data_IF_388857923444
#
_entry.id   IF_388857923444
#
_cell.length_a   1.000
_cell.length_b   1.000
_cell.length_c   1.000
_cell.angle_alpha   90.00
_cell.angle_beta   90.00
_cell.angle_gamma   90.00
#
_symmetry.space_group_name_H-M   'P 1'
#
loop_
_entity.id
_entity.type
_entity.pdbx_description
1 polymer ?
#
# COMPACT_ATOMS: atom_id res chain seq x y z
N UNK A 1 -0.10 11.75 17.99
CA UNK A 1 0.11 11.45 16.61
C UNK A 1 1.25 11.26 16.60
N UNK A 2 1.39 9.79 15.78
CA UNK A 2 2.93 9.50 14.95
C UNK A 2 3.05 10.00 13.30
N UNK A 3 4.54 10.79 13.58
CA UNK A 3 4.86 10.77 11.88
C UNK A 3 5.11 9.60 11.35
N UNK A 4 4.71 9.19 10.56
CA UNK A 4 4.68 8.34 9.41
C UNK A 4 5.23 8.54 7.85
N UNK A 5 6.20 7.63 7.05
CA UNK A 5 6.18 8.17 5.75
C UNK A 5 6.18 6.84 4.98
N UNK A 6 5.57 6.78 3.98
CA UNK A 6 5.16 5.82 3.02
C UNK A 6 6.38 5.10 2.11
N UNK A 7 6.88 4.27 2.42
CA UNK A 7 7.56 3.05 2.04
C UNK A 7 7.05 1.91 0.99
N UNK A 8 7.72 2.62 -0.49
CA UNK A 8 7.03 1.29 -1.44
C UNK A 8 7.85 0.47 -1.25
N UNK A 9 8.90 -0.34 -0.24
CA UNK A 9 9.48 -1.60 -0.17
C UNK A 9 10.71 -1.67 -1.22
N UNK A 10 11.58 -2.73 -0.92
CA UNK A 10 12.60 -2.88 -1.47
C UNK A 10 12.63 -3.63 -2.96
N UNK A 11 13.57 -2.42 -3.92
CA UNK A 11 13.34 -2.49 -5.55
C UNK A 11 12.37 -1.72 -6.06
N UNK A 12 11.04 -1.12 -5.56
CA UNK A 12 10.46 -0.13 -5.74
C UNK A 12 10.45 1.18 -5.31
N UNK A 13 11.10 1.25 -3.98
CA UNK A 13 11.42 2.56 -3.60
C UNK A 13 13.19 2.84 -3.78
N UNK A 14 13.11 4.22 -3.88
CA UNK A 14 14.57 4.87 -3.93
C UNK A 14 15.03 5.07 -2.84
N UNK A 15 14.48 5.62 -1.77
CA UNK A 15 13.95 5.90 -0.42
C UNK A 15 14.69 4.65 0.33
N UNK A 16 15.57 4.10 1.37
CA UNK A 16 16.00 3.29 1.81
C UNK A 16 15.18 3.44 3.11
N UNK A 17 15.00 1.80 4.14
CA UNK A 17 14.26 2.52 5.93
C UNK A 17 15.30 3.12 6.61
N UNK A 18 16.57 2.82 6.26
CA UNK A 18 17.63 3.35 6.81
C UNK A 18 17.92 5.40 6.42
N UNK A 19 17.32 5.88 5.58
CA UNK A 19 17.16 6.89 5.27
C UNK A 19 15.63 8.11 6.07
N UNK A 20 15.24 6.96 6.29
CA UNK A 20 13.33 6.73 6.63
C UNK A 20 13.80 7.08 8.41
N UNK A 21 14.74 6.60 8.42
CA UNK A 21 14.83 6.53 10.25
C UNK A 21 15.50 7.60 10.66
N UNK A 22 16.58 8.11 9.72
CA UNK A 22 17.37 9.39 10.01
C UNK A 22 16.34 10.59 10.02
N UNK A 23 15.07 10.43 9.53
CA UNK A 23 14.18 11.89 9.89
C UNK A 23 13.85 11.99 11.19
N UNK A 24 14.04 13.15 11.97
CA UNK A 24 13.39 13.40 13.65
C UNK A 24 12.33 13.15 13.54
N UNK A 25 12.15 12.40 14.45
CA UNK A 25 10.95 11.83 15.01
C UNK A 25 9.52 11.23 13.80
N UNK A 26 9.93 10.86 12.64
CA UNK A 26 9.64 9.59 12.17
C UNK A 26 9.87 8.27 12.98
N UNK A 27 8.91 7.50 13.29
CA UNK A 27 8.95 6.04 13.71
C UNK A 27 8.31 4.82 13.42
N UNK A 28 7.55 5.28 12.47
CA UNK A 28 6.73 4.26 11.56
C UNK A 28 6.63 4.13 10.15
N UNK A 29 6.54 3.79 9.44
CA UNK A 29 5.84 3.18 7.77
C UNK A 29 5.04 3.15 7.76
N UNK A 30 4.01 3.51 6.73
CA UNK A 30 2.97 3.15 5.98
C UNK A 30 3.88 2.80 4.67
N UNK A 31 3.10 1.04 4.17
CA UNK A 31 4.07 0.05 3.30
C UNK A 31 2.85 -0.97 2.73
N UNK A 32 2.99 -1.81 1.82
CA UNK A 32 2.43 -2.55 1.45
C UNK A 32 2.95 -4.17 1.24
N UNK A 33 2.44 -5.62 1.04
CA UNK A 33 3.60 -6.55 0.42
C UNK A 33 3.31 -6.39 -1.28
N UNK A 34 4.33 -6.10 -1.93
CA UNK A 34 4.77 -5.78 -3.15
C UNK A 34 4.33 -7.44 -3.82
N UNK A 35 4.90 -7.42 -4.70
CA UNK A 35 3.92 -8.35 -5.65
C UNK A 35 2.78 -9.44 -5.58
N UNK A 36 2.25 -8.87 -5.00
CA UNK A 36 0.47 -10.01 -4.84
C UNK A 36 -0.48 -9.27 -5.64
N UNK A 37 -0.81 -10.11 -6.27
CA UNK A 37 -1.99 -9.68 -7.18
C UNK A 37 -3.22 -9.27 -5.81
N UNK A 38 -4.54 -8.48 -6.78
CA UNK A 38 -5.96 -8.52 -6.16
C UNK A 38 -6.82 -9.83 -6.34
N UNK A 39 -6.76 -9.78 -4.97
CA UNK A 39 -7.59 -11.02 -4.82
C UNK A 39 -6.80 -12.53 -4.13
N UNK A 40 -5.66 -12.08 -4.36
CA UNK A 40 -4.85 -13.01 -3.03
C UNK A 40 -4.43 -13.10 -2.01
N UNK A 41 -4.70 -13.88 -1.42
CA UNK A 41 -4.28 -13.82 -0.10
C UNK A 41 -2.63 -13.52 0.83
N UNK A 42 -2.89 -12.95 1.58
CA UNK A 42 -1.49 -12.72 1.91
C UNK A 42 -1.64 -13.66 3.12
N UNK A 43 -0.21 -14.22 3.31
CA UNK A 43 0.36 -15.42 4.28
C UNK A 43 0.75 -14.90 5.53
N UNK A 44 0.11 -15.35 7.01
CA UNK A 44 1.09 -14.77 7.66
C UNK A 44 2.39 -14.69 7.64
N UNK A 45 3.90 -15.53 7.08
CA UNK A 45 4.84 -15.63 7.04
C UNK A 45 5.24 -14.76 6.56
N UNK A 46 4.50 -14.09 5.09
CA UNK A 46 5.24 -13.30 4.25
C UNK A 46 4.83 -11.30 5.21
N UNK A 47 3.58 -11.38 5.80
CA UNK A 47 3.26 -10.40 6.36
C UNK A 47 4.73 -10.87 8.03
N UNK A 48 4.92 -11.60 8.05
CA UNK A 48 5.53 -11.30 9.48
C UNK A 48 7.19 -11.12 8.94
N UNK A 49 7.48 -11.73 7.68
CA UNK A 49 8.95 -11.13 6.75
C UNK A 49 9.05 -9.84 6.56
N UNK A 50 7.36 -9.12 6.04
CA UNK A 50 7.91 -7.26 6.10
C UNK A 50 8.15 -6.75 7.36
N UNK A 51 7.61 -7.77 8.13
CA UNK A 51 7.40 -6.60 9.66
C UNK A 51 9.27 -6.57 9.96
N UNK A 52 9.36 -7.83 10.02
CA UNK A 52 10.80 -8.46 10.27
C UNK A 52 11.53 -7.27 9.78
N UNK A 53 11.35 -7.37 7.98
CA UNK A 53 12.54 -6.22 6.90
C UNK A 53 12.19 -4.55 7.85
N UNK A 54 11.27 -3.84 8.34
CA UNK A 54 10.95 -2.88 8.95
C UNK A 54 11.12 -2.46 10.58
N UNK A 55 11.42 -3.88 10.86
CA UNK A 55 11.60 -3.32 12.37
C UNK A 55 13.25 -3.68 12.48
N UNK A 56 13.93 -4.13 11.78
CA UNK A 56 15.19 -4.52 11.55
C UNK A 56 16.02 -2.92 11.42
N UNK A 57 15.30 -2.62 10.84
CA UNK A 57 15.65 -0.82 10.32
C UNK A 57 15.21 0.17 11.54
N UNK A 58 14.55 -0.40 12.76
CA UNK A 58 14.69 0.18 14.01
C UNK A 58 13.26 1.20 13.78
N UNK A 59 12.05 0.72 13.37
CA UNK A 59 11.04 1.29 12.55
C UNK A 59 9.95 0.03 13.00
N UNK A 60 8.61 1.16 12.91
CA UNK A 60 6.90 0.30 12.88
C UNK A 60 6.42 0.42 11.64
N UNK A 61 5.66 -0.49 11.77
CA UNK A 61 4.44 -0.45 10.54
C UNK A 61 3.32 -0.03 11.46
N UNK A 62 2.80 1.51 10.70
CA UNK A 62 1.49 1.68 11.19
C UNK A 62 0.39 1.72 10.66
N UNK A 63 0.65 1.14 9.09
CA UNK A 63 -0.49 0.73 8.43
C UNK A 63 -0.10 -0.10 7.32
N UNK A 64 -1.45 -0.65 6.37
CA UNK A 64 -0.96 -0.84 5.12
C UNK A 64 -1.71 0.10 3.77
N UNK A 65 -0.94 0.30 3.23
CA UNK A 65 -1.79 1.06 1.85
C UNK A 65 -1.14 0.03 0.88
N UNK A 66 -1.67 -0.27 0.00
CA UNK A 66 -3.08 -0.94 0.21
C UNK A 66 -3.25 -2.16 0.22
N UNK A 67 -4.60 -3.02 0.95
CA UNK A 67 -4.90 -4.07 0.10
C UNK A 67 -6.37 -4.06 -0.66
N UNK A 68 -5.78 -4.52 -1.69
CA UNK A 68 -6.09 -4.07 -3.30
C UNK A 68 -7.56 -4.97 -3.14
N UNK A 69 -8.63 -4.46 -3.42
CA UNK A 69 -9.57 -4.59 -3.93
C UNK A 69 -10.02 -5.74 -5.30
N UNK A 70 -9.69 -6.53 -5.27
CA UNK A 70 -9.81 -7.01 -6.92
C UNK A 70 -10.94 -7.09 -7.80
N UNK A 71 -11.39 -6.32 -9.01
CA UNK A 71 -12.56 -6.29 -9.86
C UNK A 71 -13.08 -7.83 -9.44
N UNK A 72 -12.87 -8.58 -9.43
CA UNK A 72 -13.95 -9.90 -9.21
C UNK A 72 -15.08 -9.38 -7.86
N UNK A 73 -14.57 -8.81 -7.12
CA UNK A 73 -15.10 -8.30 -5.88
C UNK A 73 -16.26 -7.35 -6.34
N UNK A 74 -16.00 -6.14 -7.04
CA UNK A 74 -16.40 -4.68 -7.44
C UNK A 74 -16.85 -4.87 -8.75
N UNK A 75 -17.16 -6.05 -9.44
CA UNK A 75 -17.85 -6.61 -10.29
C UNK A 75 -18.97 -7.66 -10.07
N UNK A 76 -18.81 -8.35 -8.92
CA UNK A 76 -19.72 -9.62 -8.66
C UNK A 76 -19.51 -10.69 -9.45
N UNK A 77 -17.91 -11.31 -10.04
CA UNK A 77 -18.17 -12.93 -10.68
C UNK A 77 -18.03 -13.90 -10.50
N UNK A 78 -18.08 -14.82 -11.08
CA UNK A 78 -17.87 -16.04 -10.01
C UNK A 78 -17.25 -15.82 -8.84
N UNK A 79 -16.31 -15.24 -9.36
CA UNK A 79 -14.39 -15.65 -8.23
C UNK A 79 -15.13 -14.52 -6.87
N UNK A 80 -15.73 -13.73 -7.04
CA UNK A 80 -15.77 -12.94 -6.04
C UNK A 80 -15.92 -13.44 -4.62
N UNK A 81 -16.71 -14.59 -4.42
CA UNK A 81 -16.69 -15.07 -2.90
C UNK A 81 -15.26 -15.76 -2.35
N UNK A 82 -14.67 -15.87 -2.85
CA UNK A 82 -13.38 -16.59 -3.01
C UNK A 82 -12.24 -15.44 -2.89
N UNK A 83 -12.32 -14.54 -3.96
CA UNK A 83 -11.50 -13.11 -3.37
C UNK A 83 -11.78 -12.92 -2.14
N UNK A 84 -13.43 -12.79 -1.79
CA UNK A 84 -13.98 -12.16 -0.11
C UNK A 84 -13.15 -12.46 0.58
N UNK A 85 -13.21 -14.07 0.71
CA UNK A 85 -12.49 -14.84 1.64
C UNK A 85 -11.49 -15.02 1.75
N UNK A 86 -10.37 -14.58 0.57
CA UNK A 86 -8.95 -14.63 0.73
C UNK A 86 -8.26 -13.01 1.74
N UNK A 87 -9.55 -12.03 1.25
CA UNK A 87 -9.26 -10.76 1.86
C UNK A 87 -9.32 -11.06 3.06
N UNK A 88 -10.82 -11.35 3.89
CA UNK A 88 -10.95 -11.34 4.49
C UNK A 88 -9.84 -12.04 5.92
N UNK A 89 -9.30 -13.06 5.18
CA UNK A 89 -8.35 -14.06 5.96
C UNK A 89 -6.83 -13.06 5.85
N UNK A 90 -6.76 -12.47 5.13
CA UNK A 90 -5.45 -11.54 4.72
C UNK A 90 -5.66 -10.25 5.96
N UNK A 91 -6.81 -9.90 6.63
CA UNK A 91 -7.06 -8.68 7.33
C UNK A 91 -7.23 -9.60 8.81
N UNK A 92 -7.35 -10.59 8.89
CA UNK A 92 -6.92 -11.60 10.13
C UNK A 92 -6.17 -11.76 10.31
N UNK A 93 -4.95 -12.10 9.59
CA UNK A 93 -3.25 -12.54 9.54
C UNK A 93 -2.91 -10.82 9.55
N UNK A 94 -3.04 -10.18 9.15
CA UNK A 94 -2.71 -8.28 9.72
C UNK A 94 -3.18 -8.18 11.13
N UNK A 95 -4.33 -8.34 11.63
CA UNK A 95 -4.77 -8.06 13.13
C UNK A 95 -3.58 -9.21 13.84
N UNK A 96 -3.81 -10.08 13.82
CA UNK A 96 -2.81 -11.39 14.38
C UNK A 96 -1.22 -10.76 14.50
N UNK A 97 -0.74 -9.50 13.39
CA UNK A 97 0.41 -9.54 13.63
C UNK A 97 0.62 -7.58 14.10
N UNK A 98 -0.30 -7.45 14.97
CA UNK A 98 -0.47 -6.10 15.48
C UNK A 98 -0.53 -5.39 14.06
N UNK A 99 -0.88 -5.52 13.05
CA UNK A 99 -1.29 -4.20 12.18
C UNK A 99 -2.76 -3.93 11.89
N UNK A 100 -3.07 -2.88 12.25
CA UNK A 100 -4.82 -2.53 12.18
C UNK A 100 -5.33 -1.54 11.99
N UNK A 101 -4.51 -0.53 11.02
CA UNK A 101 -5.08 -0.15 9.75
C UNK A 101 -4.49 -0.37 8.61
N UNK A 102 -5.54 -0.48 7.89
CA UNK A 102 -5.54 -0.97 6.50
C UNK A 102 -6.51 0.15 6.10
N UNK A 103 -5.46 0.72 4.96
CA UNK A 103 -6.41 1.08 3.68
C UNK A 103 -6.79 0.08 2.17
N UNK A 104 -7.81 0.55 1.66
CA UNK A 104 -8.36 0.34 0.42
C UNK A 104 -8.60 1.20 -0.22
N UNK A 105 -8.46 0.46 -1.71
CA UNK A 105 -9.50 1.29 -2.87
C UNK A 105 -10.81 0.62 -3.39
N UNK A 106 -11.94 1.13 -3.77
CA UNK A 106 -12.60 0.80 -4.35
C UNK A 106 -13.24 1.12 -5.57
N UNK A 107 -11.67 1.36 -6.44
CA UNK A 107 -12.20 2.00 -7.69
C UNK A 107 -12.61 0.88 -9.19
N UNK A 108 -13.92 0.88 -9.43
CA UNK A 108 -13.98 -0.34 -10.41
C UNK A 108 -13.46 0.00 -11.95
N UNK A 109 -12.70 -0.42 -12.74
CA UNK A 109 -12.01 -0.60 -13.53
C UNK A 109 -10.38 0.27 -13.69
N UNK A 110 -10.45 1.36 -13.25
CA UNK A 110 -9.28 2.42 -13.41
C UNK A 110 -9.08 2.76 -12.10
N UNK A 111 -8.03 2.08 -11.14
CA UNK A 111 -7.22 2.31 -10.13
C UNK A 111 -6.05 3.53 -10.97
N UNK A 112 -5.21 4.33 -9.70
CA UNK A 112 -4.28 4.65 -9.25
C UNK A 112 -3.68 5.10 -10.54
N UNK A 113 -4.17 5.67 -11.80
CA UNK A 113 -3.32 5.66 -13.02
C UNK A 113 -3.15 7.33 -12.90
N UNK A 114 -2.49 7.53 -13.71
CA UNK A 114 -1.19 8.64 -13.97
C UNK A 114 -0.86 8.86 -15.39
N UNK A 115 -0.76 9.93 -15.79
CA UNK A 115 -0.64 10.11 -17.63
C UNK A 115 1.05 10.53 -17.46
N UNK A 116 1.63 10.96 -16.08
CA UNK A 116 2.48 10.63 -16.28
C UNK A 116 3.46 10.59 -15.15
N UNK A 117 4.42 9.64 -14.74
CA UNK A 117 4.73 8.80 -13.45
C UNK A 117 6.05 9.42 -12.82
N UNK A 118 6.34 10.09 -14.13
CA UNK A 118 8.15 10.62 -13.17
C UNK A 118 8.18 12.42 -13.76
N UNK A 119 6.94 13.12 -13.54
CA UNK A 119 7.18 14.60 -13.95
C UNK A 119 7.28 15.58 -13.11
N UNK A 120 8.56 16.13 -12.90
CA UNK A 120 9.57 16.41 -12.12
C UNK A 120 9.01 18.22 -12.55
N UNK A 121 8.88 18.56 -10.90
CA UNK A 121 8.66 20.14 -10.83
C UNK A 121 9.42 20.95 -10.40
N UNK A 122 9.37 22.01 -10.20
CA UNK A 122 11.05 22.86 -10.32
C UNK A 122 11.66 22.55 -8.80
N UNK A 123 10.93 22.08 -7.89
CA UNK A 123 11.60 21.50 -7.01
C UNK A 123 12.43 19.97 -6.78
N UNK A 124 12.68 19.71 -7.68
CA UNK A 124 13.39 18.23 -8.39
C UNK A 124 11.66 17.12 -7.62
N UNK A 125 10.47 17.46 -7.15
CA UNK A 125 9.72 16.36 -6.52
C UNK A 125 9.56 15.50 -7.56
N UNK A 126 8.93 14.21 -7.98
CA UNK A 126 8.46 13.93 -8.77
C UNK A 126 6.43 13.12 -8.35
N UNK A 127 6.20 13.72 -7.47
CA UNK A 127 4.92 13.65 -6.79
C UNK A 127 4.11 14.50 -7.73
N UNK A 128 3.41 13.62 -8.54
CA UNK A 128 2.01 14.08 -9.47
C UNK A 128 1.15 14.16 -8.98
N UNK A 129 -0.04 14.22 -8.26
CA UNK A 129 -1.66 13.89 -8.45
C UNK A 129 -2.28 14.90 -9.58
N UNK A 130 -3.50 14.15 -10.45
CA UNK A 130 -3.79 15.09 -11.28
C UNK A 130 -4.25 16.54 -10.76
N UNK A 131 -3.72 17.93 -11.24
CA UNK A 131 -3.94 19.01 -11.53
C UNK A 131 -4.70 19.56 -12.56
N UNK A 132 -4.92 18.68 -13.39
CA UNK A 132 -6.04 19.26 -14.92
C UNK A 132 -6.80 18.27 -15.50
N UNK A 133 -6.74 17.17 -15.10
CA UNK A 133 -7.80 16.36 -15.30
C UNK A 133 -9.44 16.39 -14.79
N UNK A 134 -9.92 16.89 -15.31
CA UNK A 134 -11.63 17.53 -14.98
C UNK A 134 -11.68 16.12 -16.27
N UNK A 135 -12.17 15.15 -15.78
CA UNK A 135 -13.18 14.45 -16.36
C UNK A 135 -14.56 15.03 -17.01
N UNK A 136 -14.95 15.60 -18.14
CA UNK A 136 -16.30 15.87 -18.76
C UNK A 136 -17.43 15.56 -17.81
N UNK A 137 -17.74 16.20 -16.96
CA UNK A 137 -19.04 15.62 -16.07
C UNK A 137 -20.06 15.92 -17.49
N UNK A 138 -20.67 15.25 -18.24
CA UNK A 138 -22.01 15.05 -18.91
C UNK A 138 -23.08 14.97 -17.77
#
# INVERSE_FOLDING_TARGET
MDMTLRWYGPGYDSVTLKQIRQIPGVKNVITTLFGKQAGERWLPEEIAELKRIVEDAGLGIAGIESVNVSDDIKIGTAKADEHIDNYIKTLQALGEADIHVVCYNFMPVFDWTRSELARERADGSTAVSYTHLTLPTN
#
